data_IF_253259042527
#
_entry.id   IF_253259042527
#
_cell.length_a   1.000
_cell.length_b   1.000
_cell.length_c   1.000
_cell.angle_alpha   90.00
_cell.angle_beta   90.00
_cell.angle_gamma   90.00
#
_symmetry.space_group_name_H-M   'P 1'
#
loop_
_entity.id
_entity.type
_entity.pdbx_description
1 polymer ?
#
# COMPACT_ATOMS: atom_id res chain seq x y z
N UNK A 1 -11.62 -15.36 1.72
CA UNK A 1 -12.72 -14.88 0.68
C UNK A 1 -12.75 -13.37 1.35
N UNK A 2 -13.27 -12.85 0.89
CA UNK A 2 -13.63 -11.27 1.04
C UNK A 2 -15.18 -11.39 1.17
N UNK A 3 -16.01 -10.62 1.66
CA UNK A 3 -17.22 -11.02 2.16
C UNK A 3 -17.93 -9.32 1.85
N UNK A 4 -18.64 -8.85 0.65
CA UNK A 4 -19.24 -7.70 0.55
C UNK A 4 -20.44 -7.45 1.64
N UNK A 5 -20.76 -6.83 2.29
CA UNK A 5 -21.55 -5.89 3.21
C UNK A 5 -22.36 -5.31 2.31
N UNK A 6 -23.99 -5.43 2.38
CA UNK A 6 -25.09 -5.41 1.02
C UNK A 6 -25.41 -3.69 1.19
N UNK A 7 -24.83 -3.14 1.82
CA UNK A 7 -25.06 -1.42 1.77
C UNK A 7 -24.09 -0.59 1.30
N UNK A 8 -24.68 -0.03 0.46
CA UNK A 8 -24.07 1.08 -0.62
C UNK A 8 -23.14 2.35 0.51
N UNK A 9 -22.35 2.88 0.35
CA UNK A 9 -21.99 3.75 1.45
C UNK A 9 -21.03 4.87 1.27
N UNK A 10 -20.98 5.65 1.25
CA UNK A 10 -19.98 7.03 0.75
C UNK A 10 -19.04 6.83 1.89
N UNK A 11 -17.74 7.77 1.57
CA UNK A 11 -16.68 7.47 2.52
C UNK A 11 -17.01 7.68 3.60
N UNK A 12 -17.99 8.70 3.50
CA UNK A 12 -18.36 9.94 5.24
C UNK A 12 -19.03 8.63 6.27
N UNK A 13 -20.21 7.69 5.51
CA UNK A 13 -20.73 7.05 6.24
C UNK A 13 -20.23 6.03 6.39
N UNK A 14 -19.07 5.43 5.89
CA UNK A 14 -18.15 4.24 5.81
C UNK A 14 -17.57 4.47 6.81
N UNK A 15 -16.78 5.36 7.72
CA UNK A 15 -16.13 6.04 8.80
C UNK A 15 -16.99 5.47 9.91
N UNK A 16 -18.17 6.63 9.87
CA UNK A 16 -18.91 6.22 10.84
C UNK A 16 -19.86 5.26 11.27
N UNK A 17 -19.66 4.29 10.22
CA UNK A 17 -19.97 2.78 10.55
C UNK A 17 -18.75 2.00 11.02
N UNK A 18 -17.54 2.51 10.30
CA UNK A 18 -16.44 1.38 10.44
C UNK A 18 -16.56 0.98 12.30
N UNK A 19 -16.73 -0.43 12.58
CA UNK A 19 -16.09 -1.28 13.63
C UNK A 19 -14.89 -1.27 14.39
N UNK A 20 -14.68 -0.81 15.66
CA UNK A 20 -13.52 -0.78 16.03
C UNK A 20 -12.38 -2.22 16.30
N UNK A 21 -13.37 -3.47 16.13
CA UNK A 21 -13.11 -4.13 15.38
C UNK A 21 -13.36 -5.18 14.17
N UNK A 22 -12.21 -5.50 13.55
CA UNK A 22 -12.05 -6.10 12.06
C UNK A 22 -11.21 -4.90 11.31
N UNK A 23 -10.80 -5.47 9.99
CA UNK A 23 -10.08 -4.56 9.03
C UNK A 23 -11.17 -4.64 7.87
N UNK A 24 -11.75 -3.37 7.24
CA UNK A 24 -12.49 -3.05 6.56
C UNK A 24 -12.28 -2.02 5.20
N UNK A 25 -12.25 -2.65 4.20
CA UNK A 25 -12.55 -1.16 2.95
C UNK A 25 -13.67 -0.93 2.38
N UNK A 26 -13.55 0.22 1.79
CA UNK A 26 -14.72 0.87 0.75
C UNK A 26 -14.10 0.29 -0.69
N UNK A 27 -14.85 -0.28 -1.72
CA UNK A 27 -14.47 -0.20 -2.75
C UNK A 27 -15.52 -0.19 -3.72
N UNK A 28 -15.42 0.90 -4.25
CA UNK A 28 -16.80 1.66 -5.11
C UNK A 28 -18.39 1.57 -4.40
N UNK A 29 -18.06 2.11 -3.21
CA UNK A 29 -19.22 2.05 -2.47
C UNK A 29 -19.82 0.96 -1.60
N UNK A 30 -18.85 -0.22 -2.03
CA UNK A 30 -19.42 -1.83 -1.20
C UNK A 30 -18.46 -1.68 -0.44
N UNK A 31 -18.80 -2.23 0.99
CA UNK A 31 -17.68 -2.16 2.63
C UNK A 31 -17.34 -3.53 2.15
N UNK A 32 -15.82 -3.73 1.88
CA UNK A 32 -15.12 -4.65 2.13
C UNK A 32 -14.84 -5.40 3.41
N UNK A 33 -14.93 -6.57 3.97
CA UNK A 33 -14.27 -7.21 5.32
C UNK A 33 -12.99 -8.13 4.91
N UNK A 34 -11.78 -7.11 5.29
CA UNK A 34 -10.60 -7.64 5.56
C UNK A 34 -10.07 -8.74 5.78
N UNK A 35 -9.92 -10.12 5.26
CA UNK A 35 -9.45 -11.29 6.57
C UNK A 35 -8.19 -10.67 7.17
N UNK A 36 -8.14 -11.50 8.57
CA UNK A 36 -6.74 -11.04 9.20
C UNK A 36 -5.37 -11.26 8.98
N UNK A 37 -4.28 -10.45 8.58
CA UNK A 37 -3.35 -10.93 7.70
C UNK A 37 -2.50 -12.38 8.65
N UNK A 38 -1.89 -13.42 7.39
CA UNK A 38 -1.14 -14.22 8.43
C UNK A 38 -0.33 -14.03 9.46
N UNK A 39 0.73 -14.76 9.87
CA UNK A 39 1.79 -14.31 10.60
C UNK A 39 3.01 -14.40 9.42
N UNK A 40 3.41 -14.67 8.24
CA UNK A 40 4.14 -14.40 7.81
C UNK A 40 3.82 -13.15 7.08
N UNK A 41 2.51 -12.27 6.23
CA UNK A 41 1.97 -11.32 5.64
C UNK A 41 2.32 -10.53 6.72
N UNK A 42 1.91 -10.42 7.82
CA UNK A 42 2.76 -9.44 9.14
C UNK A 42 4.10 -9.18 9.44
N UNK A 43 4.64 -10.25 9.33
CA UNK A 43 5.86 -10.44 9.49
C UNK A 43 6.97 -9.29 8.38
N UNK A 44 6.34 -9.80 7.06
CA UNK A 44 6.63 -9.07 5.37
C UNK A 44 6.39 -7.86 5.99
N UNK A 45 4.78 -7.38 6.45
CA UNK A 45 4.53 -5.74 6.49
C UNK A 45 5.42 -5.35 7.56
N UNK A 46 5.75 -5.97 8.97
CA UNK A 46 6.59 -5.28 9.88
C UNK A 46 8.00 -5.01 9.81
N UNK A 47 8.92 -5.60 8.58
CA UNK A 47 9.76 -5.60 7.66
C UNK A 47 10.02 -4.56 7.30
N UNK A 48 9.24 -4.57 6.54
CA UNK A 48 9.25 -2.64 5.98
C UNK A 48 9.39 -1.88 6.18
N UNK A 49 8.69 -1.61 7.45
CA UNK A 49 8.18 -0.53 8.33
C UNK A 49 9.63 -0.04 9.36
N UNK A 50 10.39 -1.54 9.64
CA UNK A 50 11.15 -1.13 10.56
C UNK A 50 12.75 -0.34 9.50
N UNK A 51 12.68 -1.48 8.35
CA UNK A 51 13.76 -1.01 7.24
C UNK A 51 13.58 0.28 6.97
N UNK A 52 12.70 0.85 6.05
CA UNK A 52 12.30 2.27 5.60
C UNK A 52 12.01 3.06 6.85
N UNK A 53 12.05 2.84 8.02
CA UNK A 53 11.97 3.71 9.00
C UNK A 53 13.79 4.31 9.41
N UNK A 54 14.24 3.08 9.44
CA UNK A 54 15.90 2.97 9.50
C UNK A 54 16.30 3.37 8.32
N UNK A 55 15.47 3.22 7.22
CA UNK A 55 16.53 4.55 6.10
C UNK A 55 16.11 5.89 6.05
N UNK A 56 14.92 6.25 6.51
CA UNK A 56 14.22 7.75 7.04
C UNK A 56 14.92 8.20 8.10
N UNK A 57 15.77 7.57 8.87
CA UNK A 57 16.57 8.50 9.84
C UNK A 57 17.86 8.50 9.58
N UNK A 58 18.40 7.56 8.71
CA UNK A 58 19.70 7.77 8.44
C UNK A 58 19.72 9.10 7.49
N UNK A 59 18.72 9.22 6.70
CA UNK A 59 18.89 9.92 5.96
C UNK A 59 18.19 11.09 5.89
N UNK A 60 17.85 11.18 6.93
CA UNK A 60 17.05 12.39 7.98
C UNK A 60 16.19 13.08 6.79
N UNK A 61 15.48 12.04 6.51
CA UNK A 61 14.16 12.30 5.31
C UNK A 61 13.11 12.91 6.51
N UNK A 62 12.30 13.87 5.87
CA UNK A 62 11.43 14.52 7.07
C UNK A 62 9.52 13.52 6.65
N UNK A 63 10.11 12.30 6.63
CA UNK A 63 8.98 11.15 6.14
C UNK A 63 8.75 10.41 7.85
N UNK A 64 7.83 9.56 7.57
CA UNK A 64 7.02 9.17 9.07
C UNK A 64 6.33 7.63 8.45
N UNK A 65 6.05 6.78 8.97
CA UNK A 65 5.34 5.51 8.97
C UNK A 65 4.07 5.30 9.91
N UNK A 66 2.98 6.01 9.87
CA UNK A 66 1.91 5.49 11.04
C UNK A 66 1.89 4.30 11.00
N UNK A 67 1.28 3.59 12.17
CA UNK A 67 0.18 2.41 12.46
C UNK A 67 -0.30 2.47 11.37
N UNK A 68 -1.67 2.87 11.48
CA UNK A 68 -2.71 2.89 10.86
C UNK A 68 -3.05 3.93 10.25
N UNK A 69 -3.34 4.13 9.13
CA UNK A 69 -3.82 5.23 7.74
C UNK A 69 -4.66 4.57 6.78
N UNK A 70 -5.96 5.38 6.48
CA UNK A 70 -6.98 5.38 4.95
C UNK A 70 -6.42 6.40 4.25
N UNK A 71 -6.11 5.72 3.18
CA UNK A 71 -6.20 6.40 2.16
C UNK A 71 -8.15 6.74 1.39
N UNK A 72 -8.20 7.71 1.05
CA UNK A 72 -9.28 8.19 0.95
C UNK A 72 -9.11 8.39 -0.75
N UNK A 73 -9.64 7.59 -1.49
CA UNK A 73 -9.50 7.77 -3.56
C UNK A 73 -10.56 8.65 -3.87
N UNK A 74 -12.04 8.54 -3.11
CA UNK A 74 -12.92 9.47 -3.70
C UNK A 74 -14.13 9.43 -2.64
N UNK A 75 -15.28 9.69 -3.30
CA UNK A 75 -16.44 9.53 -1.83
C UNK A 75 -16.84 8.22 -1.52
N UNK A 76 -16.51 7.13 -2.84
CA UNK A 76 -16.65 6.12 -3.13
C UNK A 76 -15.91 4.38 -2.70
N UNK A 77 -14.67 4.67 -2.69
CA UNK A 77 -13.79 4.73 -2.02
C UNK A 77 -12.56 4.83 -1.02
N UNK A 78 -12.19 3.92 -0.61
CA UNK A 78 -11.06 3.73 0.43
C UNK A 78 -10.56 2.72 1.19
N UNK A 79 -9.20 2.66 0.92
CA UNK A 79 -8.14 1.24 1.65
C UNK A 79 -6.69 2.00 2.42
N UNK A 80 -6.99 0.79 3.73
CA UNK A 80 -6.00 0.51 4.61
C UNK A 80 -4.41 -0.29 3.81
N UNK A 81 -3.30 0.85 3.47
CA UNK A 81 -2.96 -0.04 2.87
C UNK A 81 -1.49 -0.85 3.85
N UNK A 82 -1.20 -1.88 3.91
CA UNK A 82 -0.33 -2.64 4.56
C UNK A 82 1.19 -1.86 5.42
N UNK A 83 1.49 -1.11 4.65
CA UNK A 83 2.57 -0.10 5.21
C UNK A 83 2.42 1.36 3.91
N UNK A 84 2.96 2.65 4.87
CA UNK A 84 2.80 3.46 4.17
C UNK A 84 3.58 4.97 4.72
N UNK A 85 4.38 5.31 3.37
CA UNK A 85 5.38 6.03 3.84
C UNK A 85 4.63 7.53 3.98
N UNK A 86 4.61 8.49 4.46
CA UNK A 86 4.01 9.79 4.77
C UNK A 86 5.14 10.89 4.57
N UNK A 87 4.39 11.99 4.30
CA UNK A 87 5.47 13.45 3.78
C UNK A 87 5.34 13.92 5.18
N UNK A 88 5.85 14.22 6.48
CA UNK A 88 5.54 15.50 7.55
C UNK A 88 4.52 16.78 7.25
N UNK A 89 5.26 17.09 5.97
CA UNK A 89 5.46 18.58 6.09
C UNK A 89 3.79 18.75 5.07
N UNK A 90 3.63 18.13 4.11
CA UNK A 90 2.44 18.02 3.17
C UNK A 90 1.05 17.65 4.07
N UNK A 91 1.38 16.24 4.62
CA UNK A 91 0.45 15.85 5.73
C UNK A 91 -0.54 17.12 6.74
N UNK A 92 0.90 18.15 7.27
CA UNK A 92 0.21 19.00 8.13
C UNK A 92 -0.05 20.20 7.47
N UNK A 93 0.31 20.27 6.36
CA UNK A 93 0.07 21.24 4.89
C UNK A 93 -1.30 21.07 4.28
N UNK A 94 -2.05 19.80 4.24
CA UNK A 94 -2.89 19.67 3.26
C UNK A 94 -3.91 18.72 3.76
N UNK A 95 -3.65 17.64 4.90
CA UNK A 95 -4.61 17.19 5.08
C UNK A 95 -5.45 17.03 6.56
N UNK A 96 -6.58 17.60 6.74
CA UNK A 96 -7.14 18.09 7.43
C UNK A 96 -8.25 16.98 8.69
N UNK A 97 -8.17 15.80 7.84
CA UNK A 97 -8.53 14.64 8.72
C UNK A 97 -7.61 14.10 9.44
N UNK A 98 -6.54 14.01 8.79
CA UNK A 98 -5.50 13.21 9.76
C UNK A 98 -5.37 13.52 11.43
N UNK A 99 -5.30 14.61 11.70
CA UNK A 99 -5.45 14.43 13.23
C UNK A 99 -6.45 13.78 13.91
N UNK A 100 -7.77 13.49 13.46
CA UNK A 100 -9.05 13.02 14.47
C UNK A 100 -8.83 12.04 13.55
N UNK A 101 -8.91 11.51 12.36
CA UNK A 101 -9.27 10.06 11.58
C UNK A 101 -8.11 9.18 11.14
N UNK A 102 -6.22 9.71 11.39
CA UNK A 102 -5.93 9.09 10.38
C UNK A 102 -6.00 8.89 8.69
N UNK A 103 -6.88 9.62 8.22
CA UNK A 103 -7.14 10.02 7.08
C UNK A 103 -6.11 10.37 5.95
N UNK A 104 -5.97 10.02 5.10
CA UNK A 104 -5.15 10.50 3.87
C UNK A 104 -5.84 11.16 2.43
N UNK A 105 -5.86 12.15 2.23
CA UNK A 105 -6.53 12.51 0.69
C UNK A 105 -5.88 13.09 -0.74
N UNK A 106 -4.92 13.09 -0.16
CA UNK A 106 -4.07 13.88 -1.14
C UNK A 106 -2.48 13.34 -1.71
N UNK A 107 -2.58 12.60 -3.04
CA UNK A 107 -1.42 11.89 -3.05
C UNK A 107 0.01 11.96 -3.26
N UNK A 108 0.28 13.47 -3.09
CA UNK A 108 1.02 13.94 -2.77
C UNK A 108 1.57 14.43 -1.12
N UNK A 109 0.62 13.69 -0.03
CA UNK A 109 1.29 13.86 1.07
C UNK A 109 1.80 12.49 1.21
N UNK A 110 1.70 11.33 0.36
CA UNK A 110 2.24 9.78 -0.11
C UNK A 110 3.71 10.07 -0.52
N UNK A 111 4.22 9.40 0.13
CA UNK A 111 5.96 9.15 -0.62
C UNK A 111 5.59 7.75 -1.10
N UNK A 112 5.43 6.08 -0.29
CA UNK A 112 5.05 4.98 -0.68
C UNK A 112 4.08 4.47 -0.24
N UNK A 113 3.17 3.97 -0.91
CA UNK A 113 2.47 2.66 -0.46
C UNK A 113 3.04 1.26 -0.49
N UNK A 114 2.79 -0.08 0.06
CA UNK A 114 3.12 -1.25 0.13
C UNK A 114 1.94 -2.16 0.70
N UNK A 115 1.90 -3.30 -0.62
CA UNK A 115 0.56 -3.87 -0.29
C UNK A 115 1.29 -5.31 -0.26
N UNK A 116 0.96 -6.30 0.83
CA UNK A 116 1.58 -7.67 0.43
C UNK A 116 0.68 -8.37 0.04
N UNK A 117 0.42 -9.22 -0.51
CA UNK A 117 -0.37 -10.26 -1.22
C UNK A 117 -1.02 -11.00 -0.71
N UNK A 118 -2.19 -11.06 -0.47
CA UNK A 118 -3.10 -12.28 -0.23
C UNK A 118 -4.09 -12.82 -1.06
N UNK A 119 -4.91 -13.65 -0.87
CA UNK A 119 -5.40 -14.71 -1.91
C UNK A 119 -6.47 -13.24 -2.72
N UNK A 120 -6.85 -11.78 -2.59
CA UNK A 120 -7.28 -11.16 -3.25
C UNK A 120 -6.80 -10.29 -3.81
N UNK A 121 -5.54 -10.88 -4.37
CA UNK A 121 -4.59 -10.39 -5.66
C UNK A 121 -4.99 -9.41 -6.48
N UNK A 122 -6.27 -9.71 -6.48
CA UNK A 122 -6.68 -8.86 -8.04
C UNK A 122 -7.30 -7.11 -7.00
N UNK A 123 -7.50 -7.20 -6.18
CA UNK A 123 -8.00 -5.73 -5.36
C UNK A 123 -6.42 -4.83 -5.81
N UNK A 124 -5.29 -5.83 -5.58
CA UNK A 124 -3.47 -5.22 -5.43
C UNK A 124 -3.14 -4.75 -6.60
N UNK A 125 -3.11 -5.75 -7.62
CA UNK A 125 -2.92 -5.79 -8.89
C UNK A 125 -4.04 -4.73 -9.71
N UNK A 126 -5.07 -4.32 -9.76
CA UNK A 126 -5.63 -4.23 -10.99
C UNK A 126 -6.54 -2.43 -9.87
N UNK A 127 -7.19 -2.82 -8.96
CA UNK A 127 -8.33 -1.45 -8.69
C UNK A 127 -7.38 -0.88 -7.84
N UNK A 128 -6.75 -1.17 -6.88
CA UNK A 128 -5.72 0.19 -5.65
C UNK A 128 -4.32 0.61 -6.95
N UNK A 129 -3.92 -0.29 -8.02
CA UNK A 129 -3.04 0.31 -8.57
C UNK A 129 -3.53 1.36 -9.48
N UNK A 130 -4.84 1.08 -10.13
CA UNK A 130 -5.17 2.30 -10.89
C UNK A 130 -5.45 3.34 -9.96
N UNK A 131 -6.05 3.11 -8.93
CA UNK A 131 -6.61 4.15 -7.88
C UNK A 131 -5.61 5.18 -7.39
N UNK A 132 -4.30 4.58 -6.57
CA UNK A 132 -3.30 5.08 -6.63
C UNK A 132 -2.29 6.25 -7.70
N UNK A 133 -2.21 5.58 -8.78
CA UNK A 133 -2.15 6.17 -9.72
C UNK A 133 -2.69 7.66 -10.28
N UNK A 134 -4.30 7.36 -10.00
CA UNK A 134 -4.82 8.44 -10.35
C UNK A 134 -4.88 9.25 -9.40
N UNK A 135 -4.70 9.24 -8.18
CA UNK A 135 -4.03 9.95 -6.93
C UNK A 135 -2.50 10.28 -7.09
N UNK A 136 -1.92 10.03 -8.02
CA UNK A 136 -0.51 10.79 -7.87
C UNK A 136 0.43 10.34 -7.05
N UNK A 137 0.06 8.88 -6.55
CA UNK A 137 0.92 8.49 -5.29
C UNK A 137 2.73 8.09 -6.35
N UNK A 138 3.77 8.62 -5.62
CA UNK A 138 4.83 8.36 -6.28
C UNK A 138 5.15 7.05 -6.74
N UNK A 139 4.95 6.33 -5.85
CA UNK A 139 5.92 4.83 -5.87
C UNK A 139 4.85 3.96 -5.10
N UNK A 140 4.71 2.68 -5.62
CA UNK A 140 3.55 1.79 -4.97
C UNK A 140 4.25 0.51 -5.35
N UNK A 141 4.43 -0.35 -3.93
CA UNK A 141 4.59 -1.60 -4.10
C UNK A 141 4.11 -2.74 -3.71
N UNK A 142 3.99 -3.88 -4.34
CA UNK A 142 3.63 -4.99 -4.30
C UNK A 142 4.41 -6.72 -4.12
N UNK A 143 4.02 -6.56 -3.02
CA UNK A 143 5.28 -7.85 -2.17
C UNK A 143 4.26 -9.20 -2.51
N UNK A 144 4.54 -9.77 -3.71
CA UNK A 144 4.16 -11.28 -3.72
C UNK A 144 4.91 -12.16 -3.46
N UNK A 145 5.09 -12.55 -2.18
CA UNK A 145 6.14 -13.78 -1.47
C UNK A 145 5.86 -14.76 -1.62
N UNK A 146 4.18 -15.61 -2.87
CA UNK A 146 3.99 -16.39 -2.99
C UNK A 146 3.63 -17.00 -4.04
N UNK A 147 3.84 -15.56 -4.86
CA UNK A 147 3.42 -15.66 -6.58
C UNK A 147 1.73 -15.96 -6.38
N UNK A 148 0.81 -15.67 -5.73
CA UNK A 148 -0.70 -15.78 -6.44
C UNK A 148 -1.24 -14.70 -7.06
N UNK A 149 -0.43 -13.87 -7.67
CA UNK A 149 -0.33 -13.10 -8.85
C UNK A 149 -1.02 -13.11 -9.93
N UNK A 150 -1.56 -12.69 -11.07
CA UNK A 150 -1.96 -13.06 -12.53
C UNK A 150 -0.75 -13.42 -13.18
N UNK A 151 -0.45 -14.17 -13.97
CA UNK A 151 0.87 -14.19 -14.89
C UNK A 151 0.88 -12.87 -15.80
N UNK A 152 0.30 -12.32 -16.03
CA UNK A 152 0.53 -11.05 -16.63
C UNK A 152 1.05 -9.73 -16.13
N UNK A 153 0.82 -9.84 -14.63
CA UNK A 153 1.42 -8.95 -13.88
C UNK A 153 2.72 -9.48 -13.44
N UNK A 154 2.91 -10.96 -12.82
CA UNK A 154 4.12 -11.70 -12.26
C UNK A 154 4.87 -12.64 -12.95
N UNK A 155 4.44 -12.64 -14.63
CA UNK A 155 5.11 -13.70 -15.52
C UNK A 155 4.82 -15.00 -14.94
N UNK A 156 5.77 -15.89 -16.14
CA UNK A 156 5.54 -17.19 -15.73
C UNK A 156 6.66 -18.17 -16.52
N UNK A 157 7.13 -18.57 -15.43
CA UNK A 157 5.80 -19.71 -14.06
C UNK A 157 6.17 -18.45 -13.18
N UNK A 158 5.14 -18.48 -12.55
CA UNK A 158 4.86 -18.11 -11.58
C UNK A 158 5.82 -17.91 -10.06
N UNK A 159 6.40 -17.17 -9.74
CA UNK A 159 7.07 -17.51 -8.63
C UNK A 159 7.20 -15.74 -7.46
N UNK A 160 7.60 -15.97 -6.56
CA UNK A 160 7.71 -14.37 -5.61
C UNK A 160 8.19 -13.51 -6.29
N UNK A 161 7.33 -12.73 -6.37
CA UNK A 161 7.83 -11.53 -6.91
C UNK A 161 7.63 -10.05 -6.32
N UNK A 162 8.44 -9.01 -6.33
CA UNK A 162 7.80 -7.74 -5.82
C UNK A 162 8.02 -6.77 -7.23
N UNK A 163 6.72 -6.07 -7.35
CA UNK A 163 6.15 -5.28 -8.10
C UNK A 163 6.16 -4.08 -7.83
N UNK A 164 7.86 -3.37 -8.53
CA UNK A 164 7.77 -2.00 -7.81
C UNK A 164 6.99 -0.78 -9.28
N UNK A 165 6.44 0.33 -8.81
CA UNK A 165 5.74 1.11 -9.61
C UNK A 165 5.95 2.72 -9.22
N UNK A 166 6.55 2.79 -10.08
CA UNK A 166 7.02 4.49 -10.22
C UNK A 166 6.13 4.84 -10.97
N UNK A 167 5.85 6.62 -10.54
CA UNK A 167 4.90 7.58 -10.98
C UNK A 167 5.90 8.46 -12.22
N UNK A 168 5.80 8.18 -13.35
CA UNK A 168 6.58 8.68 -14.66
C UNK A 168 5.49 9.10 -15.60
N UNK A 169 5.69 10.77 -15.49
CA UNK A 169 4.70 11.49 -16.60
C UNK A 169 3.05 11.18 -16.31
N UNK A 170 3.00 10.79 -15.34
CA UNK A 170 1.11 10.54 -14.94
C UNK A 170 0.93 9.02 -15.20
N UNK A 171 1.85 8.24 -15.52
CA UNK A 171 1.63 6.65 -15.45
C UNK A 171 2.58 6.14 -15.04
N UNK A 172 2.33 4.93 -14.49
CA UNK A 172 3.23 4.30 -13.15
C UNK A 172 3.82 3.39 -14.89
N UNK A 173 5.63 3.24 -14.21
CA UNK A 173 5.94 2.36 -14.43
C UNK A 173 6.72 1.57 -13.91
N UNK A 174 6.63 0.20 -14.52
CA UNK A 174 6.47 -1.26 -13.19
C UNK A 174 7.83 -1.81 -13.64
N UNK A 175 8.77 -2.32 -12.62
CA UNK A 175 9.87 -3.16 -12.15
C UNK A 175 9.45 -4.41 -11.73
N UNK A 176 9.80 -5.34 -12.07
CA UNK A 176 9.98 -6.51 -11.44
C UNK A 176 11.10 -7.06 -11.22
N UNK A 177 11.20 -7.58 -9.18
CA UNK A 177 12.77 -7.87 -8.74
C UNK A 177 12.18 -9.09 -8.19
N UNK A 178 13.08 -10.25 -7.99
CA UNK A 178 13.05 -11.64 -7.92
C UNK A 178 14.57 -11.92 -6.85
N UNK A 179 14.68 -13.00 -6.23
CA UNK A 179 15.45 -13.54 -5.55
C UNK A 179 16.43 -12.65 -4.94
N UNK A 180 18.07 -12.17 -5.58
CA UNK A 180 18.70 -11.85 -4.95
C UNK A 180 18.89 -10.54 -6.32
N UNK A 181 17.96 -10.13 -6.53
CA UNK A 181 17.60 -8.91 -7.28
C UNK A 181 18.02 -7.57 -5.95
N UNK A 182 18.58 -6.91 -6.20
CA UNK A 182 18.45 -5.41 -5.40
C UNK A 182 17.48 -4.83 -6.26
N UNK A 183 16.27 -4.57 -4.94
CA UNK A 183 15.47 -3.06 -5.73
C UNK A 183 15.89 -2.06 -6.03
N UNK A 184 15.32 -1.14 -6.74
CA UNK A 184 15.26 -0.18 -7.04
C UNK A 184 14.10 1.07 -6.76
N UNK A 185 13.82 2.04 -5.99
CA UNK A 185 13.23 2.39 -5.16
C UNK A 185 13.67 4.46 -5.55
N UNK A 186 12.74 4.89 -5.97
CA UNK A 186 12.71 6.30 -6.69
C UNK A 186 12.81 7.26 -5.10
N UNK A 187 12.05 6.94 -4.68
CA UNK A 187 11.89 7.67 -3.05
C UNK A 187 13.15 6.95 -2.01
N UNK A 188 13.29 6.11 -1.90
CA UNK A 188 14.50 5.27 -0.79
C UNK A 188 15.69 5.12 -2.04
N UNK A 189 16.58 5.95 -2.66
CA UNK A 189 17.31 5.44 -3.96
C UNK A 189 18.98 4.64 -3.87
N UNK A 190 19.21 5.14 -2.15
CA UNK A 190 19.79 4.06 -1.20
C UNK A 190 19.58 2.55 -0.84
N UNK A 191 18.88 2.62 -1.05
CA UNK A 191 17.66 0.98 -0.25
C UNK A 191 18.88 0.12 -0.39
N UNK A 192 19.62 -0.76 0.01
CA UNK A 192 20.06 -2.00 -0.13
C UNK A 192 19.79 -3.51 0.09
N UNK A 193 18.17 -3.52 -0.35
CA UNK A 193 17.80 -5.03 0.35
C UNK A 193 17.44 -5.37 -1.06
N UNK A 194 17.76 -6.52 -0.69
CA UNK A 194 17.27 -7.52 -2.34
C UNK A 194 15.49 -8.36 -2.23
N UNK A 195 15.06 -8.53 -3.12
CA UNK A 195 13.40 -9.02 -3.46
C UNK A 195 13.16 -10.22 -2.25
N UNK A 196 14.84 -10.91 -2.09
CA UNK A 196 14.95 -12.04 -1.12
C UNK A 196 14.91 -11.80 0.27
N UNK A 197 15.26 -10.99 0.71
CA UNK A 197 15.40 -10.50 2.03
C UNK A 197 13.81 -9.96 2.52
N UNK A 198 13.26 -9.18 1.47
CA UNK A 198 11.47 -8.71 1.64
C UNK A 198 11.06 -10.18 1.76
N UNK A 199 11.21 -11.18 1.16
CA UNK A 199 10.46 -12.14 1.05
C UNK A 199 10.42 -13.04 2.32
N UNK A 200 11.63 -12.58 3.19
CA UNK A 200 12.17 -13.23 4.56
C UNK A 200 11.36 -12.67 5.46
N UNK A 201 11.66 -11.39 5.56
CA UNK A 201 10.89 -10.54 6.56
C UNK A 201 10.39 -11.04 7.47
#
# INVERSE_FOLDING_TARGET
>A
MTQAISKLRSFDEFLEWKPENGRYELHNSVVVEMQNPTGKHSAIAGFHAIELGLEIRRLQLPYFIPKECTIKFNDNSGYDPDVIVLDKQAVEANESRWERESVITQGNSVKLVIEVVSTNWRDDYAHKMIDYEALGIPEYWIVDYLGLGGSRYIGYPKQPTLSVYQLVDGEYQIKLFRGEERIESAVFPELNLTAQQIFNG
#
